data_IF_793903910787
#
_entry.id   IF_793903910787
#
_cell.length_a   1.000
_cell.length_b   1.000
_cell.length_c   1.000
_cell.angle_alpha   90.00
_cell.angle_beta   90.00
_cell.angle_gamma   90.00
#
_symmetry.space_group_name_H-M   'P 1'
#
loop_
_entity.id
_entity.type
_entity.pdbx_description
1 polymer ?
#
# COMPACT_ATOMS: atom_id res chain seq x y z
N UNK A 1 -3.12 4.97 -0.76
CA UNK A 1 -4.16 4.78 0.23
C UNK A 1 -4.86 6.27 -0.16
N UNK A 2 -6.16 6.30 -0.67
CA UNK A 2 -6.89 7.93 -0.59
C UNK A 2 -8.14 7.36 0.51
N UNK A 3 -8.32 8.71 1.15
CA UNK A 3 -9.71 8.33 2.01
C UNK A 3 -10.60 8.92 1.68
N UNK A 4 -12.20 8.88 1.55
CA UNK A 4 -12.97 9.26 1.07
C UNK A 4 -13.85 10.53 2.36
N UNK A 5 -14.72 11.01 1.75
CA UNK A 5 -15.61 11.77 2.87
C UNK A 5 -16.59 11.00 4.05
N UNK A 6 -16.58 9.41 3.42
CA UNK A 6 -16.95 9.13 4.10
C UNK A 6 -16.04 8.04 4.83
N UNK A 7 -14.80 8.15 5.26
CA UNK A 7 -13.98 7.49 5.80
C UNK A 7 -13.48 6.08 5.08
N UNK A 8 -13.81 6.17 4.26
CA UNK A 8 -13.63 4.58 3.11
C UNK A 8 -11.94 4.89 2.65
N UNK A 9 -11.53 3.47 2.81
CA UNK A 9 -10.24 3.62 2.31
C UNK A 9 -9.80 2.83 0.76
N UNK A 10 -9.40 3.85 -0.02
CA UNK A 10 -9.03 3.08 -0.94
C UNK A 10 -7.16 2.64 -1.09
N UNK A 11 -7.21 1.28 -1.44
CA UNK A 11 -5.72 1.21 -1.53
C UNK A 11 -5.15 1.50 -3.57
N UNK A 12 -4.15 1.89 -3.00
CA UNK A 12 -3.71 2.57 -4.30
C UNK A 12 -2.35 1.69 -4.42
N UNK A 13 -2.45 0.98 -5.65
CA UNK A 13 -0.82 0.12 -5.85
C UNK A 13 -0.24 0.80 -7.08
N UNK A 14 0.92 0.54 -7.02
CA UNK A 14 1.94 1.69 -7.72
C UNK A 14 3.25 0.77 -8.28
N UNK A 15 3.52 0.97 -9.68
CA UNK A 15 4.58 0.72 -9.76
C UNK A 15 5.26 1.78 -10.94
N UNK A 16 6.22 2.20 -10.52
CA UNK A 16 6.86 3.27 -11.39
C UNK A 16 8.17 2.46 -12.42
N UNK A 17 8.22 2.88 -13.37
CA UNK A 17 9.23 2.73 -14.63
C UNK A 17 9.48 3.50 -15.01
N UNK A 18 10.42 3.44 -16.31
CA UNK A 18 11.38 4.16 -17.11
C UNK A 18 11.23 3.79 -18.45
N UNK A 19 10.02 4.96 -18.94
CA UNK A 19 10.44 4.09 -20.33
C UNK A 19 10.49 6.09 -21.28
N UNK A 20 11.78 5.35 -22.39
CA UNK A 20 11.91 6.75 -23.23
C UNK A 20 12.90 7.79 -22.79
N UNK A 21 13.26 7.71 -21.38
CA UNK A 21 13.79 8.87 -20.65
C UNK A 21 12.97 9.53 -19.72
N UNK A 22 11.67 9.34 -19.64
CA UNK A 22 10.69 9.48 -18.41
C UNK A 22 10.21 8.41 -17.83
N UNK A 23 10.26 9.21 -16.60
CA UNK A 23 9.69 8.77 -15.37
C UNK A 23 7.90 8.40 -15.62
N UNK A 24 8.02 7.16 -15.77
CA UNK A 24 6.06 6.98 -15.87
C UNK A 24 6.13 5.80 -14.17
N UNK A 25 4.60 6.08 -13.77
CA UNK A 25 3.93 5.26 -12.98
C UNK A 25 2.82 4.59 -13.44
N UNK A 26 2.22 3.00 -13.27
CA UNK A 26 0.70 2.35 -13.13
C UNK A 26 0.44 2.27 -11.94
N UNK A 27 -0.53 3.12 -11.78
CA UNK A 27 -1.85 2.38 -10.60
C UNK A 27 -2.71 1.86 -10.67
N UNK A 28 -2.95 0.96 -9.91
CA UNK A 28 -4.37 0.25 -9.96
C UNK A 28 -5.03 0.93 -8.38
N UNK A 29 -6.21 0.71 -8.28
CA UNK A 29 -7.16 2.20 -7.30
C UNK A 29 -8.32 1.00 -7.06
N UNK A 30 -8.50 0.36 -5.82
CA UNK A 30 -9.14 -0.38 -5.65
C UNK A 30 -9.18 -0.32 -4.12
N UNK A 31 -10.69 -1.14 -3.63
CA UNK A 31 -11.38 -1.31 -2.30
C UNK A 31 -10.42 -2.88 -2.29
N UNK A 32 -9.98 -3.90 -2.33
CA UNK A 32 -9.54 -4.74 -2.67
C UNK A 32 -8.19 -4.96 -1.77
N UNK A 33 -8.05 -5.95 -0.80
CA UNK A 33 -6.39 -6.01 -0.14
C UNK A 33 -5.65 -7.02 -0.70
N UNK A 34 -5.53 -6.95 -1.84
CA UNK A 34 -5.17 -8.16 -2.45
C UNK A 34 -3.67 -7.59 -2.99
N UNK A 35 -2.78 -7.47 -2.38
CA UNK A 35 -1.09 -6.60 -2.55
C UNK A 35 -0.56 -7.83 -3.75
N UNK A 36 -0.33 -8.87 -3.17
CA UNK A 36 0.76 -9.70 -3.96
C UNK A 36 -0.18 -9.63 -5.28
N UNK A 37 -1.18 -10.19 -5.49
CA UNK A 37 -1.59 -9.93 -6.79
C UNK A 37 -1.96 -9.03 -7.65
N UNK A 38 -2.38 -7.38 -6.91
CA UNK A 38 -1.87 -6.09 -8.00
C UNK A 38 -0.25 -6.07 -7.81
N UNK A 39 0.45 -6.37 -7.11
CA UNK A 39 1.88 -6.05 -7.56
C UNK A 39 2.31 -7.41 -9.04
N UNK A 40 1.91 -8.23 -8.81
CA UNK A 40 2.18 -9.30 -10.29
C UNK A 40 1.45 -8.61 -11.13
N UNK A 41 0.09 -8.02 -11.30
CA UNK A 41 -0.66 -7.47 -12.37
C UNK A 41 0.42 -6.48 -12.97
N UNK A 42 0.32 -5.46 -12.00
CA UNK A 42 1.24 -4.46 -12.39
C UNK A 42 2.36 -4.70 -13.57
N UNK A 43 3.64 -5.50 -12.69
CA UNK A 43 4.73 -5.95 -13.22
C UNK A 43 4.53 -5.90 -14.67
N UNK A 44 3.49 -7.58 -15.06
CA UNK A 44 2.85 -7.66 -16.31
C UNK A 44 2.58 -6.97 -17.39
N UNK A 45 1.58 -5.48 -16.40
CA UNK A 45 1.11 -4.37 -17.45
C UNK A 45 3.07 -3.48 -17.99
N UNK A 46 3.34 -2.87 -16.88
CA UNK A 46 4.72 -2.50 -17.23
C UNK A 46 5.39 -2.84 -18.22
N UNK A 47 5.60 -4.38 -17.84
CA UNK A 47 6.21 -5.26 -18.96
C UNK A 47 5.36 -5.35 -20.22
N UNK A 48 4.42 -5.48 -20.48
CA UNK A 48 3.97 -5.69 -21.89
C UNK A 48 3.68 -4.04 -22.72
N UNK A 49 3.84 -2.99 -21.65
CA UNK A 49 3.53 -1.16 -22.15
C UNK A 49 5.28 -1.24 -23.06
N UNK A 50 6.26 -1.52 -22.09
CA UNK A 50 7.84 -1.36 -22.81
C UNK A 50 8.15 -2.19 -23.90
N UNK A 51 7.46 -3.15 -23.85
CA UNK A 51 7.72 -4.53 -25.47
C UNK A 51 6.95 -4.93 -25.98
N UNK A 52 5.41 -4.55 -26.04
CA UNK A 52 5.15 -5.10 -26.68
C UNK A 52 3.69 -3.72 -26.94
N UNK A 53 3.76 -2.47 -26.48
CA UNK A 53 2.46 -1.77 -27.13
C UNK A 53 0.93 -2.49 -26.08
N UNK A 54 1.18 -1.68 -24.97
CA UNK A 54 -0.19 -2.32 -24.26
C UNK A 54 -1.75 -2.14 -25.02
N UNK A 55 -2.17 -3.15 -24.97
CA UNK A 55 -3.33 -3.38 -25.72
C UNK A 55 -4.30 -3.00 -24.28
N UNK A 56 -4.89 -1.25 -24.55
CA UNK A 56 -5.77 -0.98 -23.51
C UNK A 56 -7.42 -1.85 -23.15
N UNK A 57 -7.89 -2.97 -24.42
CA UNK A 57 -8.88 -3.24 -24.59
C UNK A 57 -9.03 -4.50 -24.00
N UNK A 58 -7.63 -4.84 -23.97
CA UNK A 58 -7.17 -6.49 -23.23
C UNK A 58 -7.42 -6.28 -21.38
N UNK A 59 -6.32 -5.35 -20.99
CA UNK A 59 -7.02 -4.62 -19.89
C UNK A 59 -8.28 -4.43 -19.29
N UNK A 60 -9.05 -3.54 -20.22
CA UNK A 60 -10.13 -3.35 -19.81
C UNK A 60 -11.07 -4.46 -19.65
N UNK A 61 -10.93 -5.53 -20.84
CA UNK A 61 -11.64 -6.63 -20.75
C UNK A 61 -11.57 -7.48 -19.08
N UNK A 62 -10.09 -7.90 -19.18
CA UNK A 62 -9.56 -8.19 -17.61
C UNK A 62 -10.15 -7.56 -16.86
N UNK A 63 -10.18 -6.27 -16.19
CA UNK A 63 -10.60 -5.94 -15.30
C UNK A 63 -11.91 -6.18 -14.98
N UNK A 64 -13.19 -5.93 -16.05
CA UNK A 64 -14.49 -6.26 -16.33
C UNK A 64 -15.04 -7.85 -15.79
N UNK A 65 -13.82 -8.68 -16.39
CA UNK A 65 -13.99 -9.93 -15.95
C UNK A 65 -13.72 -10.22 -14.64
N UNK A 66 -12.85 -9.73 -13.89
CA UNK A 66 -12.45 -9.87 -12.75
C UNK A 66 -13.85 -9.15 -11.44
N UNK A 67 -13.80 -7.87 -12.06
CA UNK A 67 -15.28 -7.46 -11.39
C UNK A 67 -16.80 -8.38 -11.34
N UNK A 68 -17.25 -8.85 -12.69
CA UNK A 68 -18.19 -10.09 -12.85
C UNK A 68 -17.88 -10.92 -12.05
N UNK A 69 -16.47 -11.77 -11.99
CA UNK A 69 -16.86 -12.76 -10.67
C UNK A 69 -16.46 -12.54 -9.46
N UNK A 70 -16.27 -11.59 -8.89
CA UNK A 70 -16.74 -10.98 -7.66
C UNK A 70 -18.24 -10.20 -7.33
N UNK A 71 -18.59 -9.87 -7.81
CA UNK A 71 -20.82 -10.37 -8.19
C UNK A 71 -20.83 -11.34 -7.97
N UNK A 72 -20.52 -12.62 -8.80
CA UNK A 72 -21.17 -13.57 -8.47
C UNK A 72 -21.13 -14.42 -7.39
N UNK A 73 -19.64 -14.58 -7.47
CA UNK A 73 -18.85 -15.40 -6.23
C UNK A 73 -17.77 -14.98 -6.00
N UNK A 74 -17.47 -14.42 -4.98
CA UNK A 74 -16.06 -14.15 -4.66
C UNK A 74 -14.94 -14.69 -3.63
N UNK A 75 -15.66 -16.13 -3.89
CA UNK A 75 -14.83 -17.19 -2.99
C UNK A 75 -14.38 -17.88 -4.13
N UNK A 76 -14.77 -18.12 -5.72
CA UNK A 76 -14.42 -19.15 -6.27
C UNK A 76 -13.86 -18.15 -6.98
N UNK A 77 -13.58 -17.17 -7.46
CA UNK A 77 -12.55 -16.48 -8.03
C UNK A 77 -10.92 -16.99 -8.46
N UNK A 78 -11.49 -17.35 -9.79
CA UNK A 78 -10.12 -18.17 -10.42
C UNK A 78 -9.54 -16.65 -11.36
N UNK A 79 -8.65 -16.66 -10.82
CA UNK A 79 -7.75 -15.84 -11.34
C UNK A 79 -6.31 -16.38 -12.46
N UNK A 80 -6.41 -17.70 -12.60
CA UNK A 80 -5.60 -18.11 -13.66
C UNK A 80 -5.51 -18.23 -15.63
N UNK A 81 -6.75 -17.71 -15.76
CA UNK A 81 -6.82 -17.11 -16.64
C UNK A 81 -6.07 -15.67 -16.93
N UNK A 82 -5.85 -14.91 -16.10
CA UNK A 82 -5.49 -13.75 -16.20
C UNK A 82 -4.10 -13.75 -16.26
N UNK A 83 -3.02 -15.19 -16.29
CA UNK A 83 -1.83 -15.59 -16.22
C UNK A 83 -1.48 -15.92 -17.72
N UNK A 84 -2.90 -15.98 -18.86
CA UNK A 84 -2.94 -15.99 -20.14
C UNK A 84 -2.44 -15.10 -20.97
N UNK A 85 -3.38 -13.95 -20.42
CA UNK A 85 -3.72 -12.96 -21.55
C UNK A 85 -2.55 -11.63 -20.81
N UNK A 86 -1.71 -11.39 -19.83
CA UNK A 86 -1.03 -10.88 -19.13
C UNK A 86 0.35 -11.09 -19.49
N UNK A 87 0.61 -12.54 -19.45
CA UNK A 87 1.98 -13.23 -19.48
C UNK A 87 2.50 -14.05 -19.11
N UNK A 88 3.18 -15.34 -19.53
CA UNK A 88 2.76 -16.92 -19.56
C UNK A 88 3.90 -16.82 -18.24
N UNK A 89 5.18 -15.82 -17.30
CA UNK A 89 5.44 -15.94 -16.61
C UNK A 89 4.75 -15.12 -15.29
N UNK A 90 3.72 -14.69 -14.89
CA UNK A 90 2.66 -14.00 -14.61
C UNK A 90 1.86 -15.38 -13.20
N UNK A 91 2.43 -15.24 -11.76
CA UNK A 91 2.06 -15.72 -11.34
C UNK A 91 1.28 -15.71 -9.81
N UNK A 92 0.21 -15.59 -10.04
CA UNK A 92 -0.40 -14.93 -9.14
C UNK A 92 -1.37 -16.37 -8.07
N UNK A 93 -1.42 -15.88 -6.94
CA UNK A 93 -1.45 -16.60 -5.52
C UNK A 93 -2.97 -17.59 -5.72
N UNK A 94 -2.55 -18.94 -5.55
CA UNK A 94 -3.99 -19.56 -5.85
C UNK A 94 -5.22 -19.26 -4.71
N UNK A 95 -4.84 -18.64 -3.43
CA UNK A 95 -5.42 -18.14 -2.80
C UNK A 95 -5.83 -16.86 -2.34
N UNK A 96 -6.75 -16.53 -2.29
CA UNK A 96 -7.10 -14.84 -2.69
C UNK A 96 -7.04 -14.46 -0.90
N UNK A 97 -6.72 -13.68 -0.81
CA UNK A 97 -7.02 -13.01 0.67
C UNK A 97 -8.30 -12.66 1.07
N UNK A 98 -8.76 -13.74 2.14
CA UNK A 98 -10.32 -13.31 2.87
C UNK A 98 -10.35 -11.99 3.40
N UNK A 99 -11.43 -12.06 3.19
CA UNK A 99 -12.23 -10.17 3.62
C UNK A 99 -11.94 -9.57 4.94
N UNK A 100 -10.89 -10.08 5.52
CA UNK A 100 -10.15 -8.82 6.30
C UNK A 100 -9.86 -7.67 6.51
N UNK A 101 -9.95 -7.01 6.64
CA UNK A 101 -9.39 -5.44 6.73
C UNK A 101 -8.21 -5.83 6.66
N UNK A 102 -7.16 -4.87 5.66
CA UNK A 102 -5.86 -4.81 5.71
C UNK A 102 -5.56 -6.41 5.60
N UNK A 103 -6.36 -7.51 4.73
CA UNK A 103 -5.64 -8.58 4.22
C UNK A 103 -4.92 -9.11 4.68
N UNK A 104 -5.13 -9.22 6.23
CA UNK A 104 -3.60 -10.40 6.91
C UNK A 104 -3.35 -11.28 6.09
N UNK A 105 -1.98 -10.60 5.65
CA UNK A 105 -0.72 -10.66 4.78
C UNK A 105 -1.03 -12.49 4.78
N UNK A 106 -0.90 -13.26 3.69
CA UNK A 106 -1.28 -14.70 3.06
C UNK A 106 0.01 -15.25 3.94
N UNK A 107 0.85 -14.17 4.36
CA UNK A 107 2.63 -14.59 5.24
C UNK A 107 2.10 -13.01 6.68
N UNK A 108 3.02 -13.88 7.38
CA UNK A 108 2.58 -12.74 8.59
C UNK A 108 3.34 -11.44 8.57
N UNK A 109 3.48 -10.26 9.27
CA UNK A 109 3.77 -9.18 8.93
C UNK A 109 5.52 -9.02 9.19
N UNK A 110 5.79 -9.78 8.54
CA UNK A 110 7.22 -10.29 8.55
C UNK A 110 8.25 -9.18 7.85
N UNK A 111 7.38 -8.14 6.79
CA UNK A 111 8.13 -7.23 6.44
C UNK A 111 8.68 -6.11 7.39
N UNK A 112 7.86 -5.26 8.72
CA UNK A 112 8.13 -4.98 9.92
C UNK A 112 8.88 -5.28 10.90
N UNK A 113 8.03 -6.51 11.10
CA UNK A 113 9.12 -7.44 12.39
C UNK A 113 10.85 -8.00 12.09
N UNK A 114 11.16 -8.04 10.83
CA UNK A 114 12.42 -7.83 10.72
C UNK A 114 13.40 -6.84 10.91
N UNK A 115 12.41 -5.80 10.68
CA UNK A 115 12.87 -4.36 10.04
C UNK A 115 13.50 -3.65 11.84
N UNK A 116 12.22 -3.67 12.41
CA UNK A 116 12.63 -3.15 13.87
C UNK A 116 13.33 -4.07 14.97
N UNK A 117 13.62 -3.47 15.55
CA UNK A 117 14.12 -4.26 16.95
C UNK A 117 13.18 -4.39 17.88
N UNK A 118 12.98 -5.36 18.69
CA UNK A 118 11.95 -5.85 20.03
C UNK A 118 11.59 -4.36 20.75
N UNK A 119 12.17 -3.76 21.13
CA UNK A 119 12.45 -2.10 21.32
C UNK A 119 11.67 -1.55 20.42
N UNK A 120 12.25 -1.24 19.23
CA UNK A 120 11.09 -0.36 18.66
C UNK A 120 9.85 -1.02 18.13
N UNK A 121 9.46 -2.09 18.42
CA UNK A 121 8.86 -2.66 17.65
C UNK A 121 7.32 -2.43 19.03
N UNK A 122 8.13 -2.64 20.33
CA UNK A 122 7.09 -2.70 21.55
C UNK A 122 6.51 -0.98 21.35
N UNK A 123 7.21 -0.17 21.31
CA UNK A 123 7.45 1.30 21.30
C UNK A 123 6.36 1.86 20.20
N UNK A 124 6.49 1.52 19.18
CA UNK A 124 5.48 1.71 17.82
C UNK A 124 4.54 0.62 18.28
N UNK A 125 4.34 -0.19 18.75
CA UNK A 125 2.70 -1.04 19.12
C UNK A 125 2.31 0.10 20.55
N UNK A 126 2.76 0.68 21.49
CA UNK A 126 1.92 1.24 22.89
C UNK A 126 2.18 3.02 21.77
N UNK A 127 2.57 3.30 20.66
CA UNK A 127 2.05 4.33 20.45
C UNK A 127 0.82 4.30 19.12
N UNK A 128 0.57 3.31 18.76
CA UNK A 128 -0.39 2.80 18.21
C UNK A 128 -1.76 2.62 18.92
N UNK A 129 -1.48 1.74 20.01
CA UNK A 129 -2.55 1.50 21.44
C UNK A 129 -3.05 2.93 21.97
N UNK A 130 -1.96 3.96 22.32
CA UNK A 130 -2.11 5.10 22.75
C UNK A 130 -2.46 6.07 21.73
N UNK A 131 -3.42 5.60 21.14
CA UNK A 131 -3.25 6.86 19.34
C UNK A 131 -2.49 8.24 19.28
N UNK A 132 -1.26 7.84 19.59
CA UNK A 132 -0.08 8.98 18.79
C UNK A 132 -0.20 9.31 17.87
N UNK A 133 0.69 10.42 17.41
CA UNK A 133 1.30 10.99 16.13
C UNK A 133 2.24 10.07 15.63
N UNK A 134 2.34 9.34 15.01
CA UNK A 134 3.44 8.51 14.40
C UNK A 134 3.97 8.82 12.78
N UNK A 135 5.04 8.72 12.48
CA UNK A 135 5.79 8.68 11.77
C UNK A 135 6.80 7.98 10.96
N UNK A 136 6.58 7.28 10.45
CA UNK A 136 7.40 6.03 9.85
C UNK A 136 8.28 6.82 8.27
N UNK A 137 9.69 6.69 8.65
CA UNK A 137 10.35 7.23 7.62
C UNK A 137 11.05 6.39 6.86
N UNK A 138 11.33 5.99 5.60
CA UNK A 138 12.21 5.43 4.93
C UNK A 138 12.72 5.69 3.39
N UNK A 139 14.08 5.05 2.76
CA UNK A 139 14.31 5.90 1.68
C UNK A 139 13.59 4.78 0.71
N UNK A 140 12.69 3.94 0.92
CA UNK A 140 12.10 3.15 -0.32
C UNK A 140 10.08 3.09 0.19
N UNK A 141 10.00 3.85 -0.65
CA UNK A 141 7.99 3.50 -0.98
C UNK A 141 7.38 3.01 -0.57
N UNK A 142 7.96 1.92 -1.07
CA UNK A 142 7.62 0.33 -0.63
C UNK A 142 7.70 -0.70 0.41
N UNK A 143 8.97 -0.24 0.71
CA UNK A 143 9.00 -0.64 2.28
C UNK A 143 8.48 0.44 3.56
N UNK A 144 8.12 1.78 3.19
CA UNK A 144 7.58 2.55 3.85
C UNK A 144 6.01 1.98 4.03
N UNK A 145 5.56 2.08 3.07
CA UNK A 145 3.92 1.52 2.54
C UNK A 145 3.58 0.45 3.35
N UNK A 146 4.56 -0.72 3.03
CA UNK A 146 4.03 -1.72 3.76
C UNK A 146 4.51 -2.12 5.12
N UNK A 147 5.67 -1.43 5.57
CA UNK A 147 5.52 -1.40 7.11
C UNK A 147 4.29 -0.67 7.60
N UNK A 148 4.02 0.82 7.16
CA UNK A 148 2.68 0.85 7.85
C UNK A 148 1.66 0.11 7.81
N UNK A 149 1.53 -0.70 6.53
CA UNK A 149 0.47 -1.81 6.78
C UNK A 149 0.64 -3.07 7.52
N UNK A 150 1.25 -3.40 7.49
CA UNK A 150 2.11 -4.32 8.57
C UNK A 150 2.05 -3.97 10.11
N UNK A 151 2.19 -2.49 10.73
CA UNK A 151 1.72 -2.06 11.87
C UNK A 151 0.16 -1.95 12.07
N UNK A 152 -0.62 -2.02 11.06
CA UNK A 152 -2.19 -1.87 11.39
C UNK A 152 -2.52 -3.23 11.02
N UNK A 153 -2.01 -4.59 10.39
CA UNK A 153 -2.06 -5.62 10.71
C UNK A 153 -1.87 -6.13 12.21
N UNK A 154 -1.19 -5.66 12.97
CA UNK A 154 -0.21 -5.74 14.28
C UNK A 154 -1.62 -5.52 15.27
N UNK A 155 -2.00 -4.48 15.27
CA UNK A 155 -3.42 -3.84 16.00
C UNK A 155 -4.43 -4.42 15.89
N UNK A 156 -5.14 -5.42 14.72
CA UNK A 156 -5.78 -6.43 14.60
C UNK A 156 -6.07 -7.32 15.90
N UNK A 157 -7.57 -6.73 16.75
CA UNK A 157 -8.87 -6.62 16.06
C UNK A 157 -9.03 -4.90 15.76
N UNK A 158 -7.99 -4.57 16.45
CA UNK A 158 -8.03 -2.92 16.70
C UNK A 158 -7.81 -2.14 15.07
N UNK A 159 -8.90 -1.34 14.45
CA UNK A 159 -8.84 -0.26 13.68
C UNK A 159 -8.82 1.00 13.62
N UNK A 160 -7.17 1.53 13.08
CA UNK A 160 -7.03 2.64 13.30
C UNK A 160 -8.05 3.21 12.64
N UNK A 161 -8.73 4.67 13.42
CA UNK A 161 -9.67 5.35 13.04
C UNK A 161 -9.35 6.57 12.50
N UNK A 162 -8.01 7.35 12.63
CA UNK A 162 -7.56 8.38 12.81
C UNK A 162 -6.62 8.57 11.06
N UNK A 163 -6.18 9.73 11.04
CA UNK A 163 -5.35 10.01 9.77
C UNK A 163 -4.76 9.15 9.33
N UNK A 164 -4.89 8.16 8.49
CA UNK A 164 -3.76 7.28 8.01
C UNK A 164 -2.99 7.87 6.67
N UNK A 165 -1.83 8.44 6.25
CA UNK A 165 -1.18 8.61 4.94
C UNK A 165 -0.06 7.68 5.03
N UNK A 166 -0.09 6.70 4.39
CA UNK A 166 1.35 5.59 4.27
C UNK A 166 2.40 6.21 3.18
N UNK A 167 2.06 7.56 2.35
CA UNK A 167 3.15 8.13 1.92
C UNK A 167 2.40 9.45 1.71
N UNK A 168 2.82 10.47 2.08
CA UNK A 168 2.69 11.78 2.53
C UNK A 168 3.46 12.73 1.34
N UNK A 169 3.15 13.15 0.07
CA UNK A 169 4.34 13.94 -0.71
C UNK A 169 4.76 15.41 0.04
N UNK A 170 5.41 15.48 -0.35
CA UNK A 170 6.49 16.47 0.16
C UNK A 170 5.64 18.09 0.34
N UNK A 171 4.43 18.07 -0.69
CA UNK A 171 4.18 19.61 -0.63
C UNK A 171 2.96 19.29 0.09
N UNK A 172 2.33 18.06 0.79
CA UNK A 172 1.94 18.51 1.65
C UNK A 172 1.87 17.76 3.39
N UNK A 173 3.48 18.41 3.26
CA UNK A 173 4.23 17.96 4.47
C UNK A 173 3.54 18.82 5.88
N UNK A 174 2.89 20.04 5.62
CA UNK A 174 2.49 20.70 6.78
C UNK A 174 1.37 19.86 7.25
N UNK A 175 0.38 18.84 6.71
CA UNK A 175 -0.57 18.24 7.48
C UNK A 175 0.48 17.33 8.45
N UNK A 176 1.53 17.41 8.65
CA UNK A 176 2.14 16.42 9.68
C UNK A 176 2.23 17.71 11.28
N UNK A 177 1.60 18.91 11.08
CA UNK A 177 1.59 19.99 12.28
C UNK A 177 0.25 19.11 12.70
N UNK A 178 -0.54 18.27 12.14
CA UNK A 178 -1.78 18.05 12.81
C UNK A 178 -1.70 17.74 13.86
N UNK A 179 -2.75 18.65 15.21
CA UNK A 179 -3.09 18.02 16.51
C UNK A 179 -3.78 17.05 16.70
N UNK A 180 -4.21 16.36 15.70
CA UNK A 180 -4.92 14.74 15.64
C UNK A 180 -4.28 13.74 16.02
N UNK A 181 -4.35 12.67 15.98
CA UNK A 181 -3.72 11.21 16.18
C UNK A 181 -3.45 11.30 14.39
N UNK A 182 -2.37 10.99 14.47
CA UNK A 182 -2.11 10.11 12.70
C UNK A 182 -0.98 9.38 12.41
N UNK A 183 -1.00 8.44 11.38
CA UNK A 183 -0.10 7.60 10.84
C UNK A 183 0.50 8.32 9.38
N UNK A 184 1.98 8.71 9.44
CA UNK A 184 2.10 8.91 8.07
C UNK A 184 3.37 8.54 7.60
N UNK A 185 3.13 8.55 6.41
CA UNK A 185 4.72 7.71 6.00
C UNK A 185 5.92 9.03 5.07
N UNK A 186 7.17 8.98 5.27
CA UNK A 186 7.08 10.00 4.80
C UNK A 186 8.90 9.74 4.15
N UNK A 187 8.89 9.92 2.96
CA UNK A 187 10.39 9.90 2.30
C UNK A 187 11.83 10.53 3.03
N UNK A 188 12.19 10.10 3.47
CA UNK A 188 13.74 10.39 3.57
C UNK A 188 14.17 11.79 3.85
N UNK A 189 13.90 12.30 2.16
CA UNK A 189 13.79 13.68 1.25
C UNK A 189 13.05 14.28 1.85
N UNK A 190 12.33 14.34 2.61
CA UNK A 190 11.36 14.98 3.12
C UNK A 190 11.14 15.14 4.57
N UNK A 191 12.36 14.88 5.12
CA UNK A 191 12.17 15.11 6.41
C UNK A 191 13.04 16.70 6.81
N UNK A 192 14.06 16.74 5.57
CA UNK A 192 14.44 18.06 5.81
C UNK A 192 12.78 19.39 6.06
N UNK A 193 12.11 19.30 5.79
CA UNK A 193 10.89 19.92 5.75
C UNK A 193 10.19 20.32 7.06
N UNK A 194 10.66 19.28 7.82
CA UNK A 194 9.82 19.06 9.18
C UNK A 194 10.56 20.09 9.97
N UNK A 195 11.95 20.21 9.57
CA UNK A 195 12.38 21.10 10.60
C UNK A 195 11.52 22.29 10.42
N UNK A 196 11.00 23.42 9.84
CA UNK A 196 10.34 24.42 9.41
C UNK A 196 9.38 24.41 10.06
N UNK A 197 8.44 23.30 10.28
CA UNK A 197 6.89 22.89 10.63
C UNK A 197 6.83 23.01 12.38
N UNK A 198 6.00 23.97 13.08
CA UNK A 198 5.99 23.49 14.22
C UNK A 198 4.93 21.97 14.68
N UNK A 199 5.61 21.83 15.29
CA UNK A 199 5.43 20.12 15.58
C UNK A 199 5.68 19.87 17.18
N UNK A 200 4.45 19.71 17.88
CA UNK A 200 4.32 19.11 19.07
C UNK A 200 4.90 17.41 18.86
N UNK A 201 5.01 16.76 19.77
CA UNK A 201 5.73 15.36 20.09
C UNK A 201 5.24 14.04 19.37
N UNK A 202 6.10 13.77 18.75
CA UNK A 202 5.82 12.61 17.59
C UNK A 202 6.35 11.66 17.41
N UNK A 203 6.37 10.59 17.63
CA UNK A 203 6.77 9.17 17.96
C UNK A 203 7.68 8.99 15.82
N UNK A 204 9.05 9.00 15.92
CA UNK A 204 9.39 8.73 14.97
C UNK A 204 10.00 7.67 14.66
N UNK A 205 9.40 6.51 13.84
CA UNK A 205 10.57 5.71 13.18
C UNK A 205 11.25 5.25 12.09
N UNK A 206 12.36 5.13 11.98
CA UNK A 206 13.14 5.11 10.83
C UNK A 206 12.92 3.32 10.59
N UNK A 207 12.84 3.36 8.86
CA UNK A 207 12.61 1.73 8.76
C UNK A 207 13.66 1.25 7.96
#
# INVERSE_FOLDING_TARGET
MLTDMQNQRDLVYCHRFQYQRSSLALAIITQLPWHEVFDEILKAMVYQYINSNLNPTTITSMFKDIQGQLEESPADLDLSHLTQDLSPQLRLPTFLPTDRPYGLLSTVPSGLLRRLSLKNLSLCLSALLEESRVIFVSKSLKILSRSIMDALALIYPLKWQFVLVPILPSSLITYCSAPMPFIIGLHTDSLNLLHDIPMEEDFRLCL
#
